data_IF_825518329404
#
_entry.id   IF_825518329404
#
_cell.length_a   1.000
_cell.length_b   1.000
_cell.length_c   1.000
_cell.angle_alpha   90.00
_cell.angle_beta   90.00
_cell.angle_gamma   90.00
#
_symmetry.space_group_name_H-M   'P 1'
#
loop_
_entity.id
_entity.type
_entity.pdbx_description
1 polymer ?
#
# COMPACT_ATOMS: atom_id res chain seq x y z
N UNK A 1 -17.59 3.26 -35.66
CA UNK A 1 -18.18 2.28 -34.62
C UNK A 1 -17.49 2.31 -33.59
N UNK A 2 -18.02 2.44 -32.44
CA UNK A 2 -17.83 3.27 -31.42
C UNK A 2 -16.91 1.72 -30.77
N UNK A 3 -15.62 1.55 -30.92
CA UNK A 3 -15.12 0.59 -29.57
C UNK A 3 -15.31 0.95 -28.27
N UNK A 4 -16.31 0.06 -28.37
CA UNK A 4 -16.94 -0.04 -26.46
C UNK A 4 -15.58 -0.45 -25.97
N UNK A 5 -14.52 0.05 -24.99
CA UNK A 5 -13.55 -0.18 -24.82
C UNK A 5 -14.28 -0.46 -22.90
N UNK A 6 -13.89 -1.89 -22.68
CA UNK A 6 -14.15 -2.76 -21.60
C UNK A 6 -13.94 -1.98 -20.17
N UNK A 7 -14.73 -1.65 -19.69
CA UNK A 7 -14.13 -1.10 -18.13
C UNK A 7 -14.13 -1.90 -16.85
N UNK A 8 -13.69 -2.02 -15.92
CA UNK A 8 -13.24 -2.68 -15.10
C UNK A 8 -13.44 -1.95 -13.56
N UNK A 9 -14.48 -2.31 -12.53
CA UNK A 9 -14.70 -1.61 -11.28
C UNK A 9 -14.03 -2.20 -10.62
N UNK A 10 -13.55 -1.48 -9.32
CA UNK A 10 -12.73 -2.16 -7.69
C UNK A 10 -13.81 -3.44 -7.45
N UNK A 11 -12.73 -4.47 -7.16
CA UNK A 11 -13.47 -5.46 -6.65
C UNK A 11 -14.05 -5.08 -4.95
N UNK A 12 -13.56 -4.08 -4.42
CA UNK A 12 -14.08 -3.37 -2.66
C UNK A 12 -15.33 -2.57 -2.65
N UNK A 13 -15.53 -2.54 -4.10
CA UNK A 13 -16.60 -1.05 -4.60
C UNK A 13 -18.05 -1.25 -3.69
N UNK A 14 -18.82 -2.20 -3.46
CA UNK A 14 -20.01 -2.76 -2.70
C UNK A 14 -19.56 -2.18 -0.93
N UNK A 15 -18.35 -2.54 -0.65
CA UNK A 15 -17.91 -2.34 0.59
C UNK A 15 -17.38 -1.06 1.55
N UNK A 16 -16.64 -0.57 0.55
CA UNK A 16 -16.03 0.76 0.51
C UNK A 16 -17.32 1.36 1.03
N UNK A 17 -17.01 2.21 2.33
CA UNK A 17 -18.31 3.12 3.18
C UNK A 17 -17.60 4.85 2.19
N UNK A 18 -18.84 5.60 1.03
CA UNK A 18 -18.70 6.60 0.50
C UNK A 18 -19.09 7.46 1.19
N UNK A 19 -18.60 8.27 2.22
CA UNK A 19 -18.58 9.27 2.96
C UNK A 19 -18.18 10.63 1.96
N UNK A 20 -19.31 11.18 1.61
CA UNK A 20 -19.77 12.12 0.54
C UNK A 20 -19.27 13.35 1.12
N UNK A 21 -17.92 13.57 2.19
CA UNK A 21 -17.43 14.93 2.44
C UNK A 21 -16.13 15.65 2.23
N UNK A 22 -15.50 14.54 1.56
CA UNK A 22 -14.09 14.67 0.94
C UNK A 22 -14.06 14.98 -0.70
N UNK A 23 -13.88 15.83 -1.19
CA UNK A 23 -14.00 15.27 -2.45
C UNK A 23 -12.26 15.05 -2.89
N UNK A 24 -12.62 14.49 -4.18
CA UNK A 24 -11.74 14.52 -5.30
C UNK A 24 -11.01 15.91 -5.43
N UNK A 25 -9.33 15.66 -5.84
CA UNK A 25 -8.32 16.90 -5.83
C UNK A 25 -8.07 16.81 -6.96
N UNK A 26 -8.06 15.77 -7.76
CA UNK A 26 -7.62 15.93 -9.46
C UNK A 26 -8.94 15.33 -10.34
N UNK A 27 -9.48 14.93 -9.74
CA UNK A 27 -10.49 14.41 -10.84
C UNK A 27 -12.18 14.48 -10.46
N UNK A 28 -13.01 15.02 -11.16
CA UNK A 28 -14.06 14.90 -10.28
C UNK A 28 -15.21 13.74 -10.12
N UNK A 29 -14.70 12.46 -11.83
CA UNK A 29 -14.55 11.22 -11.64
C UNK A 29 -14.68 10.51 -10.89
N UNK A 30 -13.44 10.85 -9.63
CA UNK A 30 -12.61 10.10 -8.91
C UNK A 30 -13.44 10.14 -7.52
N UNK A 31 -13.18 9.13 -6.64
CA UNK A 31 -13.86 9.12 -5.58
C UNK A 31 -12.80 9.02 -4.37
N UNK A 32 -13.45 9.37 -3.16
CA UNK A 32 -12.12 9.49 -2.54
C UNK A 32 -13.07 8.10 -0.75
N UNK A 33 -11.98 7.31 -0.52
CA UNK A 33 -12.49 6.25 0.16
C UNK A 33 -11.70 6.48 1.30
N UNK A 34 -12.55 5.99 2.66
CA UNK A 34 -12.24 6.44 4.04
C UNK A 34 -11.96 4.93 4.74
N UNK A 35 -10.02 4.72 5.20
CA UNK A 35 -9.93 3.28 5.73
C UNK A 35 -9.77 3.48 7.44
N UNK A 36 -10.52 3.33 7.93
CA UNK A 36 -10.25 3.26 9.37
C UNK A 36 -9.68 2.52 10.11
N UNK A 37 -8.34 2.39 10.64
CA UNK A 37 -7.70 1.10 11.38
C UNK A 37 -7.37 1.99 12.99
N UNK A 38 -7.01 0.65 13.27
CA UNK A 38 -6.19 1.06 14.60
C UNK A 38 -4.59 -0.04 14.80
N UNK A 39 -3.74 0.80 15.05
CA UNK A 39 -2.46 0.28 15.03
C UNK A 39 -1.74 0.30 16.39
N UNK A 40 -0.93 -1.14 16.67
CA UNK A 40 -0.23 -1.10 17.97
C UNK A 40 1.10 -0.08 17.96
N UNK A 41 1.10 0.68 19.20
CA UNK A 41 2.40 1.28 19.61
C UNK A 41 3.43 0.97 20.09
N UNK A 42 4.78 0.75 19.66
CA UNK A 42 6.25 0.38 20.08
C UNK A 42 5.73 -0.68 21.09
N UNK A 43 5.85 -1.94 20.85
CA UNK A 43 6.57 -2.97 21.83
C UNK A 43 7.82 -3.06 22.05
N UNK A 44 8.64 -2.09 22.64
CA UNK A 44 9.79 -2.90 23.20
C UNK A 44 9.27 -4.00 23.61
N UNK A 45 9.37 -4.82 23.06
CA UNK A 45 8.73 -6.92 23.39
C UNK A 45 8.51 -6.74 24.89
N UNK A 46 7.18 -6.57 24.80
CA UNK A 46 6.24 -6.49 26.43
C UNK A 46 6.42 -7.93 26.49
N UNK A 47 6.88 -8.64 27.17
CA UNK A 47 7.42 -9.72 27.90
C UNK A 47 6.05 -11.25 27.11
N UNK A 48 5.25 -11.18 25.48
CA UNK A 48 4.46 -12.15 25.93
C UNK A 48 5.92 -13.86 25.94
N UNK A 49 6.04 -14.05 26.83
CA UNK A 49 6.88 -14.55 27.42
C UNK A 49 7.17 -16.24 26.80
N UNK A 50 8.17 -16.22 26.32
CA UNK A 50 8.92 -17.36 25.53
C UNK A 50 8.14 -18.31 25.54
N UNK A 51 7.06 -18.29 24.59
CA UNK A 51 6.21 -19.51 24.65
C UNK A 51 4.78 -19.05 24.38
N UNK A 52 4.46 -18.30 23.28
CA UNK A 52 3.29 -18.04 22.12
C UNK A 52 2.92 -19.51 21.86
N UNK A 53 2.86 -20.48 22.52
CA UNK A 53 2.44 -21.33 21.30
C UNK A 53 1.05 -21.37 20.85
N UNK A 54 0.96 -22.25 19.78
CA UNK A 54 -0.11 -21.71 19.10
C UNK A 54 -1.31 -22.80 19.75
N UNK A 55 -2.49 -21.33 20.61
CA UNK A 55 -3.25 -22.22 21.77
C UNK A 55 -4.88 -22.54 20.21
N UNK A 56 -4.97 -23.40 20.38
CA UNK A 56 -6.57 -23.91 20.03
C UNK A 56 -7.68 -23.93 20.99
N UNK A 57 -8.80 -24.00 20.55
CA UNK A 57 -10.10 -24.01 21.76
C UNK A 57 -10.40 -25.23 21.12
N UNK A 58 -12.21 -25.51 22.16
CA UNK A 58 -12.60 -26.82 22.27
C UNK A 58 -12.82 -27.33 20.80
N UNK A 59 -12.64 -26.86 20.05
CA UNK A 59 -13.29 -26.67 18.50
C UNK A 59 -12.11 -27.07 17.82
N UNK A 60 -10.91 -26.80 18.49
CA UNK A 60 -9.74 -26.95 17.55
C UNK A 60 -9.30 -25.43 16.80
N UNK A 61 -10.41 -24.33 16.83
CA UNK A 61 -9.83 -23.28 16.48
C UNK A 61 -8.99 -22.70 16.87
N UNK A 62 -8.03 -21.95 16.34
CA UNK A 62 -6.74 -20.84 16.53
C UNK A 62 -7.23 -19.75 17.73
N UNK A 63 -6.82 -19.69 18.99
CA UNK A 63 -6.95 -19.08 19.67
C UNK A 63 -6.35 -17.90 19.91
N UNK A 64 -6.72 -16.43 18.50
CA UNK A 64 -6.27 -15.27 18.13
C UNK A 64 -5.92 -14.48 19.65
N UNK A 65 -4.84 -14.58 19.81
CA UNK A 65 -4.34 -13.07 21.19
C UNK A 65 -4.32 -12.23 20.84
N UNK A 66 -5.45 -11.26 21.20
CA UNK A 66 -5.51 -10.01 21.07
C UNK A 66 -4.99 -8.67 21.39
N UNK A 67 -4.33 -7.65 21.23
CA UNK A 67 -3.36 -6.88 21.50
C UNK A 67 -4.17 -6.02 22.56
N UNK A 68 -3.66 -5.93 24.14
CA UNK A 68 -4.78 -5.02 24.81
C UNK A 68 -4.80 -3.18 23.95
N UNK A 69 -6.87 -3.35 24.13
CA UNK A 69 -6.83 -1.84 23.92
C UNK A 69 -6.29 -0.62 24.30
N UNK A 70 -6.12 -0.58 25.29
CA UNK A 70 -4.87 0.42 26.35
C UNK A 70 -3.83 1.04 25.34
N UNK A 71 -2.90 0.23 24.61
CA UNK A 71 -2.01 0.30 23.47
C UNK A 71 -2.47 0.69 22.14
N UNK A 72 -3.36 1.10 21.42
CA UNK A 72 -3.59 1.20 19.91
C UNK A 72 -4.17 2.93 19.81
N UNK A 73 -3.34 3.03 18.67
CA UNK A 73 -3.93 4.09 17.71
C UNK A 73 -5.14 4.13 17.19
N UNK A 74 -5.78 5.49 16.95
CA UNK A 74 -6.81 4.88 15.95
C UNK A 74 -6.08 6.07 14.46
N UNK A 75 -6.78 5.90 13.35
CA UNK A 75 -6.60 6.67 12.52
C UNK A 75 -7.38 6.14 11.07
N UNK A 76 -7.10 7.37 10.04
CA UNK A 76 -7.87 6.90 9.37
C UNK A 76 -7.19 7.15 7.64
N UNK A 77 -7.13 6.81 6.87
CA UNK A 77 -6.02 6.99 5.42
C UNK A 77 -7.48 7.03 4.34
N UNK A 78 -7.73 8.09 4.06
CA UNK A 78 -7.97 8.67 2.77
C UNK A 78 -7.54 8.37 1.35
N UNK A 79 -8.04 7.74 0.80
CA UNK A 79 -7.62 7.42 -0.56
C UNK A 79 -8.39 7.88 -2.09
N UNK A 80 -8.00 8.97 -2.72
CA UNK A 80 -8.82 9.33 -3.99
C UNK A 80 -7.96 8.22 -5.03
N UNK A 81 -9.39 7.44 -5.80
CA UNK A 81 -9.01 6.76 -6.55
C UNK A 81 -10.37 6.68 -7.87
N UNK A 82 -9.83 5.87 -8.97
CA UNK A 82 -10.63 6.23 -9.97
C UNK A 82 -11.49 4.53 -9.37
N UNK A 83 -13.32 5.00 -9.96
CA UNK A 83 -14.30 4.27 -9.94
C UNK A 83 -14.04 3.01 -10.92
N UNK A 84 -13.67 3.06 -11.89
CA UNK A 84 -14.08 1.76 -12.77
C UNK A 84 -12.87 2.72 -14.22
N UNK A 85 -11.97 1.33 -14.66
CA UNK A 85 -10.87 1.98 -15.48
C UNK A 85 -10.95 1.18 -16.71
N UNK A 86 -10.13 1.24 -17.61
CA UNK A 86 -9.87 0.53 -18.60
C UNK A 86 -8.71 -0.55 -18.00
N UNK A 87 -8.19 -1.32 -18.80
CA UNK A 87 -7.18 -2.78 -17.88
C UNK A 87 -5.80 -1.72 -17.79
N UNK A 88 -5.90 -0.95 -19.10
CA UNK A 88 -4.11 -0.16 -18.73
C UNK A 88 -4.24 0.82 -17.99
N UNK A 89 -5.43 1.21 -16.99
CA UNK A 89 -5.12 1.96 -16.01
C UNK A 89 -5.62 1.37 -14.28
N UNK A 90 -5.52 -0.07 -14.69
CA UNK A 90 -6.22 -0.67 -13.14
C UNK A 90 -5.49 -0.39 -12.17
N UNK A 91 -4.09 0.37 -12.30
CA UNK A 91 -3.53 0.93 -11.03
C UNK A 91 -4.20 2.21 -10.62
N UNK A 92 -5.32 2.71 -11.48
CA UNK A 92 -5.84 4.15 -10.52
C UNK A 92 -7.14 3.47 -9.57
N UNK A 93 -7.12 1.87 -9.14
CA UNK A 93 -8.24 2.00 -8.35
C UNK A 93 -7.56 1.50 -7.52
N UNK A 94 -8.15 0.33 -5.83
CA UNK A 94 -7.67 0.27 -4.72
C UNK A 94 -8.02 -1.32 -4.80
N UNK A 95 -7.26 -2.21 -4.41
CA UNK A 95 -6.80 -3.89 -4.64
C UNK A 95 -7.24 -4.47 -3.13
N UNK A 96 -7.47 -5.47 -3.23
CA UNK A 96 -7.46 -6.16 -1.94
C UNK A 96 -6.36 -6.65 -1.70
N UNK A 97 -5.47 -6.96 -2.13
CA UNK A 97 -4.19 -7.29 -1.76
C UNK A 97 -3.19 -6.24 -1.21
N UNK A 98 -3.64 -4.91 -1.76
CA UNK A 98 -3.30 -4.11 -0.98
C UNK A 98 -3.80 -3.52 0.02
N UNK A 99 -5.18 -3.70 0.44
CA UNK A 99 -5.48 -3.91 1.54
C UNK A 99 -5.25 -4.51 2.76
N UNK A 100 -5.19 -6.01 2.22
CA UNK A 100 -4.46 -7.01 2.95
C UNK A 100 -3.18 -6.54 3.53
N UNK A 101 -2.11 -6.44 2.36
CA UNK A 101 -0.67 -5.58 2.98
C UNK A 101 -0.83 -4.78 4.18
N UNK A 102 -1.34 -3.45 3.58
CA UNK A 102 -1.59 -2.50 4.47
C UNK A 102 -2.02 -2.98 6.03
N UNK A 103 -3.14 -3.61 6.16
CA UNK A 103 -3.48 -4.39 7.45
C UNK A 103 -1.94 -5.44 7.94
N UNK A 104 -1.71 -5.97 7.35
CA UNK A 104 -0.01 -6.72 7.46
C UNK A 104 1.06 -5.99 7.88
N UNK A 105 1.09 -4.67 7.34
CA UNK A 105 2.17 -3.52 7.80
C UNK A 105 1.68 -2.64 9.16
N UNK A 106 0.26 -2.60 9.35
CA UNK A 106 -0.47 -1.90 10.30
C UNK A 106 0.00 -2.97 11.73
N UNK A 107 0.16 -4.65 11.80
CA UNK A 107 0.27 -4.80 12.36
C UNK A 107 1.83 -5.23 12.93
N UNK A 108 2.88 -5.14 11.77
CA UNK A 108 3.79 -5.66 12.10
C UNK A 108 4.96 -4.33 11.76
N UNK A 109 4.85 -3.49 11.17
CA UNK A 109 5.61 -2.11 10.97
C UNK A 109 6.31 -1.71 11.54
N UNK A 110 6.22 -1.73 12.58
CA UNK A 110 6.91 -1.14 13.15
C UNK A 110 8.11 -1.92 14.05
N UNK A 111 8.16 -3.03 13.70
CA UNK A 111 9.52 -4.36 14.19
C UNK A 111 9.80 -4.30 12.63
N UNK A 112 9.32 -4.41 11.91
CA UNK A 112 9.63 -4.72 10.50
C UNK A 112 10.55 -3.59 9.09
N UNK A 113 9.78 -2.46 9.55
CA UNK A 113 10.38 -1.38 8.22
C UNK A 113 11.05 0.10 9.24
N UNK A 114 10.90 -0.28 10.80
CA UNK A 114 12.00 0.34 11.45
C UNK A 114 13.33 0.68 10.81
N UNK A 115 13.84 1.70 10.52
CA UNK A 115 15.10 2.26 10.20
C UNK A 115 15.81 1.59 9.01
N UNK A 116 14.62 1.19 8.03
CA UNK A 116 14.75 0.42 6.70
C UNK A 116 14.25 1.88 5.50
N UNK A 117 14.97 1.49 4.41
CA UNK A 117 14.38 1.97 3.27
C UNK A 117 13.39 1.33 2.72
N UNK A 118 12.27 1.34 2.34
CA UNK A 118 11.24 1.04 1.73
C UNK A 118 10.95 1.32 0.28
N UNK A 119 11.27 0.13 -0.86
CA UNK A 119 10.71 0.31 -2.22
C UNK A 119 9.31 -0.39 -2.22
N UNK A 120 8.28 0.52 -3.07
CA UNK A 120 7.13 -0.35 -3.47
C UNK A 120 7.34 -0.34 -4.87
N UNK A 121 6.72 -1.85 -5.46
CA UNK A 121 6.44 -1.62 -7.10
C UNK A 121 5.20 -2.00 -7.18
N UNK A 122 4.60 -1.17 -8.31
CA UNK A 122 3.45 -1.07 -8.87
C UNK A 122 2.41 -0.65 -7.59
N UNK A 123 2.57 0.55 -6.70
CA UNK A 123 2.17 0.96 -5.75
C UNK A 123 0.75 0.99 -6.30
N UNK A 124 0.04 1.33 -7.26
CA UNK A 124 -1.25 2.06 -7.63
C UNK A 124 -1.54 3.38 -7.21
N UNK A 125 -2.91 3.34 -6.67
CA UNK A 125 -2.98 4.42 -5.63
C UNK A 125 -2.06 5.05 -4.70
N UNK A 126 -1.00 4.09 -4.18
CA UNK A 126 -0.49 4.13 -3.04
C UNK A 126 -0.13 4.03 -1.61
N UNK A 127 -1.87 3.05 -1.42
CA UNK A 127 -2.62 2.95 0.00
C UNK A 127 -1.17 1.91 1.30
N UNK A 128 -0.31 1.01 0.36
CA UNK A 128 0.49 0.26 1.41
C UNK A 128 1.76 1.11 1.66
N UNK A 129 2.18 2.09 0.48
CA UNK A 129 3.25 2.93 0.96
C UNK A 129 2.97 3.92 1.71
N UNK A 130 1.55 4.77 1.67
CA UNK A 130 1.48 5.63 3.14
C UNK A 130 1.57 4.58 4.44
N UNK A 131 0.85 3.32 4.79
CA UNK A 131 1.53 2.54 5.24
C UNK A 131 2.93 2.34 6.00
N UNK A 132 3.41 2.19 5.11
CA UNK A 132 4.47 1.63 4.99
C UNK A 132 5.49 2.71 5.94
N UNK A 133 5.03 4.29 5.40
CA UNK A 133 5.55 5.64 5.53
C UNK A 133 5.30 6.14 6.81
N UNK A 134 4.29 5.03 7.81
CA UNK A 134 4.26 5.06 9.50
C UNK A 134 4.95 4.60 10.06
N UNK A 135 6.31 3.93 9.62
CA UNK A 135 6.81 3.12 10.57
C UNK A 135 8.71 3.27 9.86
N UNK A 136 8.96 2.75 8.35
CA UNK A 136 9.76 3.34 7.59
C UNK A 136 10.85 4.64 8.24
N UNK A 137 11.87 4.94 7.66
CA UNK A 137 12.90 5.85 7.48
C UNK A 137 12.85 6.64 6.21
N UNK A 138 12.53 6.18 4.78
CA UNK A 138 12.53 6.33 3.48
C UNK A 138 10.85 5.11 3.01
N UNK A 139 10.17 5.95 2.42
CA UNK A 139 9.72 5.08 1.21
C UNK A 139 9.31 6.08 -0.15
N UNK A 140 10.27 4.73 -1.10
CA UNK A 140 10.00 4.90 -2.77
C UNK A 140 8.88 4.30 -2.99
N UNK A 141 7.80 5.53 -3.42
CA UNK A 141 6.60 5.06 -3.44
C UNK A 141 6.84 4.71 -5.36
N UNK A 142 7.02 3.80 -6.25
CA UNK A 142 6.60 3.35 -7.61
C UNK A 142 6.04 2.58 -8.26
N UNK A 143 5.83 3.46 -9.56
CA UNK A 143 4.26 2.95 -10.37
C UNK A 143 4.99 3.34 -12.11
N UNK A 144 4.41 2.72 -13.40
CA UNK A 144 4.52 2.86 -14.14
C UNK A 144 3.75 4.67 -15.04
N UNK A 145 4.16 5.56 -14.95
CA UNK A 145 3.94 6.95 -15.55
C UNK A 145 2.90 6.74 -16.74
N UNK A 146 1.97 6.32 -16.17
CA UNK A 146 0.59 5.77 -17.15
C UNK A 146 -1.08 6.44 -16.87
N UNK A 147 -1.79 7.31 -17.30
CA UNK A 147 -2.33 7.93 -17.18
C UNK A 147 -2.86 8.90 -16.03
N UNK A 148 -1.44 9.29 -15.33
CA UNK A 148 -1.17 10.42 -14.39
C UNK A 148 -1.58 9.65 -12.69
N UNK A 149 -0.91 8.33 -12.66
CA UNK A 149 -0.70 7.78 -11.67
C UNK A 149 -0.03 8.13 -10.54
N UNK A 150 1.32 8.74 -10.81
CA UNK A 150 1.97 9.13 -10.00
C UNK A 150 1.45 10.56 -9.58
N UNK A 151 0.86 11.18 -10.16
CA UNK A 151 0.42 12.52 -9.55
C UNK A 151 -1.01 12.36 -8.64
N UNK A 152 -1.44 11.39 -9.06
CA UNK A 152 -2.61 10.94 -7.76
C UNK A 152 -2.19 10.06 -6.48
N UNK A 153 -0.98 9.25 -6.91
CA UNK A 153 -0.37 8.91 -5.87
C UNK A 153 0.51 10.03 -4.29
N UNK A 154 1.06 11.87 -5.79
CA UNK A 154 1.41 11.98 -4.62
C UNK A 154 0.46 12.97 -3.82
N UNK A 155 -1.09 13.05 -4.57
CA UNK A 155 -2.01 14.12 -4.14
C UNK A 155 -3.09 12.77 -2.88
N UNK A 156 -2.70 11.42 -2.65
CA UNK A 156 -2.66 10.94 -1.76
C UNK A 156 -1.67 10.72 -0.48
N UNK A 157 -0.47 10.97 -0.69
CA UNK A 157 0.07 10.86 -0.12
C UNK A 157 0.21 12.59 0.66
N UNK A 158 -0.45 13.51 0.03
CA UNK A 158 -0.57 14.90 1.07
C UNK A 158 -1.76 14.98 1.26
N UNK A 159 -2.84 14.14 0.52
CA UNK A 159 -4.08 13.89 1.87
C UNK A 159 -3.79 13.33 3.10
N UNK A 160 -2.78 12.47 2.92
CA UNK A 160 -2.47 11.74 4.68
C UNK A 160 -1.34 11.75 5.16
N UNK A 161 -0.69 13.12 5.21
CA UNK A 161 0.34 13.89 5.62
C UNK A 161 0.70 13.72 6.62
N UNK A 162 -0.41 13.63 7.70
CA UNK A 162 -0.46 13.51 9.11
C UNK A 162 0.30 12.61 9.83
N UNK A 163 -0.21 11.22 9.07
CA UNK A 163 0.46 10.17 8.71
C UNK A 163 2.16 10.10 8.44
N UNK A 164 2.52 10.20 7.59
CA UNK A 164 3.82 10.09 7.08
C UNK A 164 4.95 10.41 8.03
N UNK A 165 5.55 9.68 8.60
CA UNK A 165 7.01 10.02 9.35
C UNK A 165 8.07 9.37 8.61
N UNK A 166 8.16 9.10 7.48
CA UNK A 166 9.05 8.99 6.76
C UNK A 166 9.35 9.97 5.29
N UNK A 167 10.47 10.09 4.74
CA UNK A 167 10.40 10.72 3.68
C UNK A 167 9.57 9.52 2.68
N UNK A 168 9.43 10.38 1.95
CA UNK A 168 8.07 9.81 1.13
C UNK A 168 8.38 10.29 -0.73
N UNK A 169 9.01 9.67 -1.65
CA UNK A 169 9.28 10.02 -2.51
C UNK A 169 8.47 8.88 -3.90
N UNK A 170 8.10 10.10 -4.93
CA UNK A 170 6.77 8.98 -5.69
C UNK A 170 7.88 9.00 -6.88
N UNK A 171 8.00 7.65 -7.71
CA UNK A 171 9.27 7.71 -8.86
C UNK A 171 8.25 6.92 -10.24
N UNK A 172 8.67 7.55 -11.18
CA UNK A 172 8.42 6.35 -12.09
C UNK A 172 8.89 5.50 -12.43
N UNK A 173 8.40 4.09 -12.87
CA UNK A 173 9.73 2.92 -12.71
C UNK A 173 8.96 1.99 -13.38
N UNK A 174 9.37 1.48 -14.89
CA UNK A 174 9.05 1.06 -15.88
C UNK A 174 10.34 -0.43 -15.76
N UNK A 175 9.91 -2.00 -15.24
CA UNK A 175 10.69 -2.91 -15.39
C UNK A 175 10.79 -3.40 -16.24
N UNK A 176 10.47 -3.28 -17.42
CA UNK A 176 10.89 -3.84 -18.97
C UNK A 176 11.41 -2.74 -19.84
N UNK A 177 12.09 -1.10 -19.17
CA UNK A 177 12.87 -0.43 -19.19
C UNK A 177 14.65 -1.16 -19.84
N UNK A 178 14.97 -1.01 -20.93
CA UNK A 178 16.84 -1.02 -21.01
C UNK A 178 17.61 -0.75 -19.94
N UNK A 179 16.82 0.29 -19.43
CA UNK A 179 17.83 0.51 -18.02
C UNK A 179 17.33 1.61 -17.70
N UNK A 180 17.82 1.97 -16.38
CA UNK A 180 16.87 3.46 -15.99
C UNK A 180 17.71 4.34 -15.28
N UNK A 181 17.16 5.53 -15.48
CA UNK A 181 18.27 7.05 -14.98
C UNK A 181 18.53 6.71 -13.78
N UNK A 182 20.13 7.67 -13.89
CA UNK A 182 21.07 7.36 -12.71
C UNK A 182 19.99 7.76 -11.49
N UNK A 183 19.08 8.79 -11.62
CA UNK A 183 18.84 9.28 -10.36
C UNK A 183 17.77 8.32 -9.87
N UNK A 184 17.03 7.19 -10.56
CA UNK A 184 16.24 6.08 -9.89
C UNK A 184 17.48 5.02 -9.22
N UNK A 185 18.52 5.01 -10.36
CA UNK A 185 19.37 3.30 -10.15
C UNK A 185 19.67 4.30 -8.41
N UNK A 186 20.86 5.12 -8.18
CA UNK A 186 20.97 6.04 -7.23
C UNK A 186 19.85 6.09 -5.62
N UNK A 187 18.48 5.95 -6.29
CA UNK A 187 17.38 5.47 -4.91
C UNK A 187 17.08 4.62 -4.47
N UNK A 188 17.96 3.36 -5.87
CA UNK A 188 17.33 2.41 -5.58
C UNK A 188 18.45 1.56 -4.61
N UNK A 189 20.03 2.05 -4.23
CA UNK A 189 20.99 1.10 -4.28
C UNK A 189 20.93 1.18 -2.73
N UNK A 190 19.90 2.07 -1.68
CA UNK A 190 19.63 1.80 -0.75
C UNK A 190 18.56 0.93 0.25
N UNK A 191 17.88 0.68 -0.58
CA UNK A 191 16.95 -0.02 -0.71
C UNK A 191 17.10 -1.65 0.33
N UNK A 192 15.97 -1.33 1.61
CA UNK A 192 16.23 -3.12 2.29
C UNK A 192 14.86 -3.68 2.15
N UNK A 193 14.04 -2.74 2.03
CA UNK A 193 12.31 -3.89 2.01
C UNK A 193 12.17 -3.55 0.91
N UNK A 194 11.43 -4.35 0.12
CA UNK A 194 10.78 -4.13 -1.27
C UNK A 194 9.50 -4.76 -0.84
N UNK A 195 8.36 -4.44 -1.54
CA UNK A 195 7.05 -4.33 -1.06
C UNK A 195 6.10 -4.87 -2.51
N UNK A 196 5.05 -5.65 -2.75
CA UNK A 196 4.96 -6.17 -3.68
C UNK A 196 3.10 -6.41 -3.66
N UNK A 197 1.94 -4.98 -3.85
CA UNK A 197 0.51 -5.98 -3.69
C UNK A 197 0.31 -6.02 -4.77
N UNK A 198 -0.40 -7.68 -4.64
CA UNK A 198 -1.23 -7.75 -6.21
C UNK A 198 -0.48 -7.65 -7.97
N UNK A 199 0.78 -7.65 -7.93
CA UNK A 199 1.83 -8.16 -9.02
C UNK A 199 1.57 -9.02 -9.65
N UNK A 200 0.93 -8.93 -11.41
CA UNK A 200 0.15 -9.58 -11.96
C UNK A 200 1.39 -10.77 -12.16
N UNK A 201 0.85 -11.90 -12.28
CA UNK A 201 1.55 -13.13 -12.62
C UNK A 201 1.22 -13.73 -14.04
N UNK A 202 2.19 -12.62 -14.58
CA UNK A 202 2.64 -12.88 -15.94
C UNK A 202 3.69 -13.54 -16.29
N UNK A 203 4.03 -14.85 -16.86
CA UNK A 203 5.48 -15.76 -16.62
C UNK A 203 6.58 -15.16 -16.92
N UNK A 204 6.39 -14.12 -17.81
CA UNK A 204 7.36 -12.94 -17.84
C UNK A 204 8.22 -12.65 -16.89
N UNK A 205 7.37 -11.84 -15.74
CA UNK A 205 7.76 -10.86 -14.99
C UNK A 205 8.82 -11.64 -13.48
N UNK A 206 8.36 -13.31 -13.39
CA UNK A 206 9.35 -13.61 -12.60
C UNK A 206 10.65 -13.79 -12.57
N UNK A 207 10.84 -14.04 -14.40
CA UNK A 207 12.75 -13.86 -15.17
C UNK A 207 13.26 -12.62 -13.85
N UNK A 208 12.57 -11.29 -14.29
CA UNK A 208 13.17 -10.15 -13.81
C UNK A 208 12.80 -10.13 -12.60
N UNK A 209 12.00 -10.68 -11.72
CA UNK A 209 12.76 -10.55 -10.10
C UNK A 209 13.38 -10.98 -9.03
N UNK A 210 13.94 -12.70 -9.80
CA UNK A 210 14.56 -13.01 -9.12
C UNK A 210 16.29 -13.09 -10.09
N UNK A 211 16.07 -12.17 -10.48
CA UNK A 211 17.38 -11.86 -10.98
C UNK A 211 17.92 -10.64 -10.68
N UNK A 212 17.45 -9.32 -9.52
CA UNK A 212 18.65 -9.01 -8.79
C UNK A 212 19.22 -9.14 -7.83
#
# INVERSE_FOLDING_TARGET
>A
MSSDEYQITSEIHQEINRDSTEKPSLATENVVSRFPFKYALNIESSECGTNCGVMMDEDGDLIVCRKPVLMQKEGIIAIEHSYSTTLDLVGRQIWRGALLLGDFLLHYGSSLLQDHTVLELGSGVGFTSIVAAMFASEVICTDIDVGGILELIRANAARNYKLLKANFTVLGLDFYAHGWCPNVEAKLTNVTVVLVADGEENKSSEISFVNT
#
